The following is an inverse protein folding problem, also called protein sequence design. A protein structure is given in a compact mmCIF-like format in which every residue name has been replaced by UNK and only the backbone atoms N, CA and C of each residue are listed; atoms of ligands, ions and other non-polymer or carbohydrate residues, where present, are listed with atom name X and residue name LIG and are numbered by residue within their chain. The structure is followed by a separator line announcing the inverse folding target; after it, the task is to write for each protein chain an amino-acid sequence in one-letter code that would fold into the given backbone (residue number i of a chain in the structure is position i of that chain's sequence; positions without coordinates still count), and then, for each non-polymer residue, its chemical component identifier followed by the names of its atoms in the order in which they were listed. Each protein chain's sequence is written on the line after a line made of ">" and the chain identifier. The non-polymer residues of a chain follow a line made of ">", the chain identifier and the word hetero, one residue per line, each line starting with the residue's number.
data_IF_536336510437
#
_entry.id   IF_536336510437
#
_cell.length_a   1.000
_cell.length_b   1.000
_cell.length_c   1.000
_cell.angle_alpha   90.00
_cell.angle_beta   90.00
_cell.angle_gamma   90.00
#
_symmetry.space_group_name_H-M   'P 1'
#
loop_
_entity.id
_entity.type
_entity.pdbx_description
1 polymer ?
#
# COMPACT_ATOMS: atom_id res chain seq x y z
N UNK A 1 6.35 -4.15 4.77
CA UNK A 1 4.71 -4.64 3.87
C UNK A 1 4.51 -6.49 4.62
N UNK A 2 4.84 -7.12 3.99
CA UNK A 2 4.48 -8.59 4.63
C UNK A 2 4.25 -8.63 6.41
N UNK A 3 4.81 -8.42 6.68
CA UNK A 3 4.97 -8.33 8.42
C UNK A 3 4.09 -6.96 8.90
N UNK A 4 3.66 -6.02 8.18
CA UNK A 4 2.23 -5.38 8.71
C UNK A 4 1.12 -5.74 8.33
N UNK A 5 0.75 -6.98 7.48
CA UNK A 5 -0.31 -7.53 7.55
C UNK A 5 -0.94 -7.73 5.84
N UNK A 6 0.36 -6.28 4.81
CA UNK A 6 0.01 -6.83 3.49
C UNK A 6 -0.10 -8.10 3.11
N UNK A 7 -0.97 -8.19 1.83
CA UNK A 7 -0.79 -9.44 0.89
C UNK A 7 0.33 -9.04 -0.38
N UNK A 8 1.84 -9.09 -0.28
CA UNK A 8 2.47 -8.22 -1.30
C UNK A 8 2.49 -8.97 -2.39
N UNK A 9 2.60 -8.38 -3.37
CA UNK A 9 3.44 -9.40 -4.82
C UNK A 9 4.41 -8.56 -5.31
N UNK A 10 5.13 -9.85 -5.29
CA UNK A 10 7.02 -9.55 -5.33
C UNK A 10 7.59 -8.76 -6.83
N UNK A 11 7.92 -7.89 -6.43
CA UNK A 11 7.93 -7.12 -7.95
C UNK A 11 9.01 -7.60 -8.64
N UNK A 12 9.20 -7.64 -9.75
CA UNK A 12 10.37 -8.35 -10.90
C UNK A 12 10.79 -7.22 -11.29
N UNK A 13 10.78 -5.60 -11.09
CA UNK A 13 11.31 -4.95 -11.63
C UNK A 13 10.48 -3.48 -11.05
N UNK A 14 10.77 -2.45 -11.88
CA UNK A 14 10.74 -0.90 -11.14
C UNK A 14 11.05 -0.30 -9.85
N UNK A 15 10.19 0.17 -9.18
CA UNK A 15 10.41 0.90 -7.94
C UNK A 15 9.20 1.15 -7.38
N UNK A 16 8.47 0.51 -7.77
CA UNK A 16 6.91 0.03 -7.12
C UNK A 16 6.79 -1.36 -6.76
N UNK A 17 6.18 -1.55 -5.48
CA UNK A 17 5.52 -2.48 -4.81
C UNK A 17 3.89 -2.65 -4.75
N UNK A 18 2.91 -3.79 -5.27
CA UNK A 18 1.55 -3.55 -5.33
C UNK A 18 1.35 -4.42 -4.00
N UNK A 19 0.58 -4.59 -3.31
CA UNK A 19 -0.23 -5.40 -2.32
C UNK A 19 -1.76 -5.05 -1.89
N UNK A 20 -2.09 -6.02 -1.80
CA UNK A 20 -3.65 -6.41 -1.38
C UNK A 20 -4.14 -6.09 0.06
N UNK A 21 -4.90 -5.51 0.23
CA UNK A 21 -5.36 -5.30 1.49
C UNK A 21 -6.57 -5.68 1.84
N UNK A 22 -7.02 -7.00 1.06
CA UNK A 22 -8.15 -7.99 1.99
C UNK A 22 -8.13 -8.44 3.22
N UNK A 23 -6.65 -9.13 3.33
CA UNK A 23 -6.27 -9.58 4.89
C UNK A 23 -6.33 -8.61 6.02
N UNK A 24 -6.64 -7.34 6.20
CA UNK A 24 -7.16 -6.13 6.65
C UNK A 24 -8.86 -6.11 6.84
N UNK A 25 -9.49 -6.97 6.35
CA UNK A 25 -10.98 -7.03 5.62
C UNK A 25 -11.57 -5.46 5.30
N UNK A 26 -10.62 -5.03 4.24
CA UNK A 26 -11.13 -3.48 3.51
C UNK A 26 -10.84 -4.22 2.08
N UNK A 27 -12.18 -3.59 1.19
CA UNK A 27 -11.90 -3.75 0.09
C UNK A 27 -11.62 -2.54 -0.78
N UNK A 28 -11.85 -1.88 -0.32
CA UNK A 28 -11.94 -0.16 -1.13
C UNK A 28 -10.55 0.66 -0.91
N UNK A 29 -9.44 0.37 -1.66
CA UNK A 29 -8.45 0.95 -1.72
C UNK A 29 -8.42 2.19 -1.67
N UNK A 30 -9.49 3.01 -2.08
CA UNK A 30 -9.47 4.82 -2.20
C UNK A 30 -9.94 4.77 -1.33
N UNK A 31 -10.76 4.22 -0.12
CA UNK A 31 -10.78 4.77 0.99
C UNK A 31 -9.65 4.26 1.99
N UNK A 32 -9.36 3.51 1.50
CA UNK A 32 -7.74 2.70 2.92
C UNK A 32 -6.73 3.66 2.19
N UNK A 33 -6.63 4.14 0.97
CA UNK A 33 -5.37 4.57 0.82
C UNK A 33 -5.39 6.03 1.54
N UNK A 34 -6.95 6.84 1.48
CA UNK A 34 -7.14 8.25 2.05
C UNK A 34 -7.10 7.98 3.66
N UNK A 35 -6.97 7.15 4.68
CA UNK A 35 -7.51 6.84 5.80
C UNK A 35 -5.85 6.74 6.07
N UNK A 36 -5.00 6.04 5.43
CA UNK A 36 -3.87 5.26 5.73
C UNK A 36 -2.58 6.50 6.19
N UNK A 37 -2.51 8.19 5.56
CA UNK A 37 -2.03 8.59 6.28
C UNK A 37 -2.01 9.68 8.13
N UNK A 38 -3.33 9.30 7.95
CA UNK A 38 -4.05 9.85 9.29
C UNK A 38 -3.71 8.25 10.54
N UNK A 39 -3.59 7.05 9.87
CA UNK A 39 -3.51 5.98 10.71
C UNK A 39 -2.48 5.84 11.21
N UNK A 40 -1.35 6.10 9.79
CA UNK A 40 -0.05 5.76 10.62
C UNK A 40 1.10 6.57 10.18
N UNK A 41 0.73 7.85 9.19
CA UNK A 41 1.50 8.77 8.48
C UNK A 41 2.63 7.89 7.77
N UNK A 42 1.44 7.47 6.39
CA UNK A 42 2.35 6.81 5.28
C UNK A 42 1.32 6.72 4.08
N UNK A 43 1.69 6.95 3.23
CA UNK A 43 0.64 7.50 1.66
C UNK A 43 0.99 6.21 1.23
N UNK A 44 -0.17 5.95 0.65
CA UNK A 44 0.11 4.82 -0.67
C UNK A 44 -0.89 5.20 -1.78
N UNK A 45 -1.39 4.77 -2.89
CA UNK A 45 -1.77 5.18 -4.02
C UNK A 45 -2.60 3.68 -4.32
N UNK A 46 -3.60 4.04 -4.63
CA UNK A 46 -5.16 2.60 -5.02
C UNK A 46 -4.55 2.50 -6.33
N UNK A 47 -4.51 0.88 -6.46
CA UNK A 47 -3.93 0.71 -8.30
C UNK A 47 -5.31 0.94 -9.67
N UNK A 48 -6.96 1.07 -8.41
CA UNK A 48 -7.53 1.26 -9.58
C UNK A 48 -8.11 2.44 -10.11
N UNK A 49 -7.08 3.50 -10.14
CA UNK A 49 -6.84 4.81 -10.52
C UNK A 49 -6.33 4.13 -12.03
N UNK A 50 -5.64 3.11 -12.10
CA UNK A 50 -4.74 2.97 -13.10
C UNK A 50 -5.82 2.01 -14.42
N UNK A 51 -7.20 1.95 -13.94
CA UNK A 51 -7.74 1.07 -14.85
C UNK A 51 -9.14 1.67 -15.31
N UNK A 52 -9.80 1.13 -16.43
CA UNK A 52 -10.68 1.52 -17.27
C UNK A 52 -11.81 1.15 -16.22
N UNK A 53 -11.53 -0.17 -15.46
CA UNK A 53 -12.97 -0.65 -14.91
C UNK A 53 -12.37 -0.64 -13.39
N UNK A 54 -12.70 0.59 -12.64
CA UNK A 54 -12.82 0.55 -11.35
C UNK A 54 -12.63 -0.76 -10.52
N UNK A 55 -13.66 -2.07 -10.47
CA UNK A 55 -13.56 -3.06 -9.90
C UNK A 55 -12.41 -3.53 -9.83
N UNK A 56 -11.69 -3.90 -11.05
CA UNK A 56 -10.39 -4.17 -11.04
C UNK A 56 -9.52 -3.63 -10.41
N UNK A 57 -8.75 -3.99 -9.37
CA UNK A 57 -8.07 -3.47 -8.51
C UNK A 57 -8.15 -2.86 -7.31
N UNK A 58 -9.65 -3.23 -6.81
CA UNK A 58 -10.76 -2.52 -5.88
C UNK A 58 -9.92 -2.68 -4.35
N UNK A 59 -9.32 -3.64 -4.12
CA UNK A 59 -8.25 -3.76 -3.01
C UNK A 59 -6.70 -3.82 -3.69
N UNK A 60 -6.06 -3.36 -4.37
CA UNK A 60 -5.06 -3.61 -4.89
C UNK A 60 -4.37 -2.06 -4.45
N UNK A 61 -3.18 -1.76 -3.59
CA UNK A 61 -2.56 -0.48 -3.31
C UNK A 61 -1.32 -0.83 -3.24
N UNK A 62 -1.17 0.53 -4.42
CA UNK A 62 0.89 0.51 -4.57
C UNK A 62 1.70 1.73 -3.81
N UNK A 63 2.72 0.80 -3.44
CA UNK A 63 3.35 1.85 -2.99
C UNK A 63 5.07 2.18 -3.87
N UNK A 64 5.48 3.14 -3.21
CA UNK A 64 7.15 3.26 -4.13
C UNK A 64 7.82 3.22 -3.55
N UNK A 65 9.53 2.98 -3.11
CA UNK A 65 10.68 2.47 -2.50
C UNK A 65 11.89 3.34 -3.83
N UNK A 66 11.41 4.31 -4.19
CA UNK A 66 12.68 5.45 -4.99
C UNK A 66 12.99 6.39 -3.69
N UNK A 67 13.10 6.32 -2.70
CA UNK A 67 13.22 7.41 -1.63
C UNK A 67 14.10 7.14 -1.00
N UNK A 68 15.03 7.95 0.00
CA UNK A 68 15.83 7.61 0.87
C UNK A 68 16.33 6.97 1.89
N UNK A 69 16.77 6.04 2.38
CA UNK A 69 16.95 4.76 3.65
C UNK A 69 16.21 5.40 4.16
N UNK A 70 16.48 6.60 5.41
CA UNK A 70 15.87 6.99 6.47
C UNK A 70 14.45 7.14 6.06
N UNK A 71 13.91 7.56 5.02
CA UNK A 71 12.41 7.44 4.71
C UNK A 71 11.48 6.10 4.73
N UNK A 72 12.18 5.34 3.77
CA UNK A 72 11.87 3.90 4.10
C UNK A 72 12.13 2.73 5.52
N UNK A 73 12.58 3.76 5.87
CA UNK A 73 13.08 3.00 7.14
C UNK A 73 11.69 3.60 7.86
N UNK A 74 11.53 4.81 8.34
CA UNK A 74 10.61 5.45 9.14
C UNK A 74 9.03 4.77 8.25
N UNK A 75 9.08 4.74 7.51
CA UNK A 75 8.15 4.55 6.43
C UNK A 75 7.46 2.49 7.09
N UNK A 76 8.67 2.07 7.16
CA UNK A 76 8.50 0.70 7.89
C UNK A 76 8.27 0.50 9.21
N UNK A 77 8.37 1.38 10.05
CA UNK A 77 7.78 1.64 11.42
C UNK A 77 7.02 1.75 11.39
N UNK A 78 6.05 3.21 11.13
CA UNK A 78 5.13 3.00 11.13
C UNK A 78 4.12 2.40 11.00
N UNK A 79 4.75 1.89 9.38
CA UNK A 79 3.34 0.75 9.00
C UNK A 79 3.19 -0.73 9.75
N UNK A 80 3.86 -0.76 11.05
CA UNK A 80 4.12 -2.02 11.65
C UNK A 80 2.75 -1.75 13.13
N UNK A 81 2.54 -0.20 12.83
CA UNK A 81 1.32 0.15 14.08
C UNK A 81 0.29 -0.08 13.38
N UNK A 82 0.01 -0.45 11.80
CA UNK A 82 -1.43 -0.70 11.34
C UNK A 82 -2.28 -2.51 11.79
N UNK A 83 -1.16 -3.23 12.32
CA UNK A 83 -1.15 -4.67 12.68
C UNK A 83 -1.37 -4.54 14.06
#
# INVERSE_FOLDING_TARGET
>A
LRSAGFRVHEPEGTYFITTDISPFGEEDAYAFCRALPERCGVAAVPVSVFYDDPEAGRSQVRFTFCKREDVLEEAVERLRRLG
#
